data_IF_155627056841
#
_entry.id   IF_155627056841
#
_cell.length_a   1.000
_cell.length_b   1.000
_cell.length_c   1.000
_cell.angle_alpha   90.00
_cell.angle_beta   90.00
_cell.angle_gamma   90.00
#
_symmetry.space_group_name_H-M   'P 1'
#
loop_
_entity.id
_entity.type
_entity.pdbx_description
1 polymer ?
#
# COMPACT_ATOMS: atom_id res chain seq x y z
N UNK A 1 -22.19 -3.52 17.13
CA UNK A 1 -22.81 -2.34 16.41
C UNK A 1 -22.96 -2.50 14.68
N UNK A 2 -23.32 -2.45 14.08
CA UNK A 2 -23.36 -2.81 12.69
C UNK A 2 -22.50 -1.69 11.42
N UNK A 3 -22.88 -0.71 11.82
CA UNK A 3 -22.20 0.96 11.55
C UNK A 3 -20.22 0.77 12.04
N UNK A 4 -20.49 0.38 13.41
CA UNK A 4 -19.06 0.33 13.71
C UNK A 4 -18.29 -0.63 12.64
N UNK A 5 -19.11 -1.97 12.77
CA UNK A 5 -18.28 -3.20 12.18
C UNK A 5 -17.88 -3.07 10.85
N UNK A 6 -18.68 -2.19 10.32
CA UNK A 6 -18.78 -1.69 8.79
C UNK A 6 -17.52 -0.61 8.29
N UNK A 7 -17.12 0.02 9.51
CA UNK A 7 -16.42 1.02 9.31
C UNK A 7 -14.96 0.52 9.65
N UNK A 8 -14.58 -0.44 10.51
CA UNK A 8 -13.50 -1.56 10.92
C UNK A 8 -13.10 -1.96 9.66
N UNK A 9 -13.93 -2.87 9.28
CA UNK A 9 -14.11 -3.68 7.76
C UNK A 9 -13.16 -3.30 6.23
N UNK A 10 -13.94 -1.81 6.24
CA UNK A 10 -13.24 -0.73 5.63
C UNK A 10 -11.90 -0.55 5.52
N UNK A 11 -11.71 0.04 7.16
CA UNK A 11 -10.05 0.27 7.59
C UNK A 11 -9.20 -1.15 7.43
N UNK A 12 -9.83 -2.09 8.05
CA UNK A 12 -8.53 -3.10 7.83
C UNK A 12 -8.73 -3.35 5.81
N UNK A 13 -9.64 -2.98 4.91
CA UNK A 13 -9.49 -3.56 3.65
C UNK A 13 -7.91 -2.28 3.19
N UNK A 14 -8.75 -0.76 4.37
CA UNK A 14 -7.11 -0.12 3.62
C UNK A 14 -5.88 0.02 4.08
N UNK A 15 -5.88 -1.09 5.18
CA UNK A 15 -4.43 -1.05 5.62
C UNK A 15 -3.38 -2.42 5.21
N UNK A 16 -4.83 -3.26 4.95
CA UNK A 16 -4.24 -4.73 3.84
C UNK A 16 -3.49 -4.25 2.61
N UNK A 17 -4.10 -3.25 1.64
CA UNK A 17 -3.94 -2.78 0.11
C UNK A 17 -2.26 -1.89 1.05
N UNK A 18 -2.41 -1.20 2.09
CA UNK A 18 -1.21 -0.04 2.08
C UNK A 18 -0.13 -0.78 2.20
N UNK A 19 -0.26 -2.45 3.10
CA UNK A 19 0.71 -3.48 3.16
C UNK A 19 0.95 -4.53 2.19
N UNK A 20 0.27 -4.35 1.13
CA UNK A 20 0.97 -4.68 -0.30
C UNK A 20 1.70 -4.30 -0.92
N UNK A 21 1.28 -3.09 -0.71
CA UNK A 21 2.05 -1.44 -1.30
C UNK A 21 3.89 -1.92 -0.61
N UNK A 22 3.22 -1.70 0.53
CA UNK A 22 4.88 -1.43 1.58
C UNK A 22 5.77 -3.00 1.14
N UNK A 23 5.39 -3.85 0.72
CA UNK A 23 6.19 -5.12 0.75
C UNK A 23 6.52 -5.19 -0.63
N UNK A 24 5.49 -4.32 -1.61
CA UNK A 24 6.12 -4.58 -2.97
C UNK A 24 7.09 -3.38 -3.19
N UNK A 25 7.47 -2.43 -2.30
CA UNK A 25 9.09 -1.64 -2.27
C UNK A 25 10.03 -2.10 -2.06
N UNK A 26 9.58 -2.92 -0.52
CA UNK A 26 10.77 -4.23 0.20
C UNK A 26 11.29 -4.97 -1.31
N UNK A 27 10.35 -5.53 -1.99
CA UNK A 27 10.95 -6.17 -2.85
C UNK A 27 11.59 -5.82 -3.99
N UNK A 28 11.12 -4.35 -4.11
CA UNK A 28 11.26 -3.38 -5.54
C UNK A 28 13.06 -3.05 -5.25
N UNK A 29 13.15 -2.72 -3.80
CA UNK A 29 14.12 -1.72 -2.82
C UNK A 29 15.82 -3.43 -3.36
N UNK A 30 14.91 -4.28 -2.97
CA UNK A 30 15.94 -5.51 -2.58
C UNK A 30 16.35 -5.69 -3.96
N UNK A 31 15.31 -5.95 -4.96
CA UNK A 31 16.14 -6.07 -6.37
C UNK A 31 16.76 -5.26 -7.08
N UNK A 32 16.71 -3.68 -6.87
CA UNK A 32 17.41 -2.16 -7.35
C UNK A 32 18.71 -2.41 -7.24
N UNK A 33 19.11 -3.19 -5.56
CA UNK A 33 20.78 -3.43 -4.47
C UNK A 33 21.06 -4.60 -5.69
N UNK A 34 20.60 -5.60 -5.86
CA UNK A 34 21.19 -7.06 -6.37
C UNK A 34 21.62 -6.39 -7.85
N UNK A 35 20.74 -5.86 -8.09
CA UNK A 35 21.15 -5.15 -9.67
C UNK A 35 22.15 -3.56 -10.11
N UNK A 36 22.60 -2.99 -8.80
CA UNK A 36 23.53 -1.68 -9.05
C UNK A 36 22.72 -0.64 -9.35
N UNK A 37 21.48 -0.84 -9.18
CA UNK A 37 20.69 0.59 -9.09
C UNK A 37 19.92 1.31 -8.32
N UNK A 38 21.05 2.10 -7.69
CA UNK A 38 21.58 2.76 -5.96
C UNK A 38 20.40 3.98 -6.00
N UNK A 39 20.11 4.52 -7.09
CA UNK A 39 19.12 5.69 -7.04
C UNK A 39 17.71 4.89 -6.85
N UNK A 40 17.26 4.00 -7.79
CA UNK A 40 15.80 3.61 -7.67
C UNK A 40 16.06 2.95 -6.19
N UNK A 41 16.62 2.33 -5.54
CA UNK A 41 16.76 1.99 -4.70
C UNK A 41 16.13 2.88 -3.59
N UNK A 42 16.72 4.18 -3.47
CA UNK A 42 16.05 5.34 -2.80
C UNK A 42 14.93 5.69 -3.19
N UNK A 43 14.50 5.88 -4.75
CA UNK A 43 13.00 6.05 -4.45
C UNK A 43 11.86 5.12 -4.28
N UNK A 44 12.05 3.91 -4.12
CA UNK A 44 11.39 2.92 -3.10
C UNK A 44 11.35 2.84 -1.90
N UNK A 45 12.57 3.02 -1.25
CA UNK A 45 12.57 3.27 -0.16
C UNK A 45 12.01 4.91 0.74
N UNK A 46 12.01 5.85 -0.34
CA UNK A 46 10.82 7.37 0.06
C UNK A 46 9.81 6.72 -0.36
N UNK A 47 8.78 5.64 -1.18
CA UNK A 47 7.60 5.32 -1.31
C UNK A 47 7.28 4.40 -0.17
N UNK A 48 8.23 3.20 0.34
CA UNK A 48 8.18 2.59 1.77
C UNK A 48 7.63 3.70 2.46
N UNK A 49 8.56 4.63 2.95
CA UNK A 49 8.27 5.20 4.39
C UNK A 49 7.27 5.97 4.38
N UNK A 50 6.48 6.61 2.96
CA UNK A 50 5.18 7.41 2.99
C UNK A 50 3.91 6.05 3.13
N UNK A 51 4.23 5.07 2.27
CA UNK A 51 3.16 3.85 3.40
C UNK A 51 3.22 3.85 4.98
N UNK A 52 4.28 3.89 5.15
CA UNK A 52 4.47 3.66 6.94
C UNK A 52 3.83 4.72 7.33
N UNK A 53 4.41 6.19 6.99
CA UNK A 53 3.94 7.31 7.65
C UNK A 53 2.12 6.88 7.05
N UNK A 54 1.26 6.43 6.00
CA UNK A 54 0.30 6.00 6.23
C UNK A 54 -0.62 5.24 7.09
N UNK A 55 0.17 4.24 7.30
CA UNK A 55 -0.36 3.28 8.35
C UNK A 55 -0.83 3.87 9.46
N UNK A 56 0.47 4.63 9.98
CA UNK A 56 0.07 5.23 11.36
C UNK A 56 -1.04 6.17 11.25
N UNK A 57 -1.90 6.70 9.75
CA UNK A 57 -3.24 7.43 10.43
C UNK A 57 -3.78 6.70 10.46
N UNK A 58 -3.91 5.10 9.37
CA UNK A 58 -5.24 4.30 9.73
C UNK A 58 -5.34 3.59 11.40
N UNK A 59 -3.97 3.60 11.99
CA UNK A 59 -4.22 3.24 13.43
C UNK A 59 -4.48 4.69 13.77
N UNK A 60 -4.53 5.65 13.72
CA UNK A 60 -5.51 6.56 14.27
C UNK A 60 -6.65 7.03 14.21
N UNK A 61 -7.16 6.15 13.10
CA UNK A 61 -8.70 6.23 12.99
C UNK A 61 -8.72 5.14 13.49
N UNK A 62 -8.17 3.49 13.30
CA UNK A 62 -8.58 2.40 14.50
C UNK A 62 -8.81 3.32 15.54
N UNK A 63 -8.04 3.58 16.63
CA UNK A 63 -8.05 4.03 17.79
C UNK A 63 -9.88 5.00 17.82
N UNK A 64 -9.54 5.71 17.11
CA UNK A 64 -10.66 6.61 17.04
C UNK A 64 -12.25 6.23 17.05
N UNK A 65 -12.25 4.82 16.47
CA UNK A 65 -13.03 3.94 16.28
C UNK A 65 -13.17 3.34 18.24
N UNK A 66 -12.55 3.21 18.85
CA UNK A 66 -12.21 2.59 19.83
C UNK A 66 -12.08 1.28 19.72
N UNK A 67 -10.83 0.97 18.58
CA UNK A 67 -9.84 -0.26 18.52
C UNK A 67 -8.80 0.03 19.77
N UNK A 68 -8.54 -1.00 20.44
CA UNK A 68 -7.30 -0.57 22.06
C UNK A 68 -6.09 -1.52 21.12
N UNK A 69 -6.07 -1.76 20.04
CA UNK A 69 -5.19 -2.66 19.63
C UNK A 69 -4.38 -1.73 18.16
N UNK A 70 -3.09 -1.87 17.83
CA UNK A 70 -2.96 -1.55 16.09
C UNK A 70 -3.54 -2.57 14.97
N UNK A 71 -4.71 -2.54 14.09
CA UNK A 71 -5.37 -3.18 13.73
C UNK A 71 -4.42 -3.86 12.35
N UNK A 72 -3.85 -4.86 12.24
CA UNK A 72 -3.34 -5.35 11.40
C UNK A 72 -4.14 -6.38 10.63
N UNK A 73 -3.83 -6.08 8.99
CA UNK A 73 -4.38 -6.75 7.97
C UNK A 73 -3.72 -7.89 8.71
N UNK A 74 -5.22 -8.94 8.50
CA UNK A 74 -4.52 -10.92 8.25
C UNK A 74 -3.69 -11.16 6.77
N UNK A 75 -2.56 -11.73 7.35
CA UNK A 75 -1.71 -11.75 6.03
C UNK A 75 -1.11 -10.77 5.43
N UNK A 76 -1.04 -9.61 6.10
CA UNK A 76 0.13 -8.46 5.80
C UNK A 76 1.10 -9.71 4.98
N UNK A 77 1.79 -8.98 3.96
CA UNK A 77 2.40 -9.58 2.96
C UNK A 77 2.38 -10.92 2.60
N UNK A 78 1.39 -11.87 2.94
CA UNK A 78 0.47 -13.02 2.24
C UNK A 78 0.33 -13.13 0.80
N UNK A 79 -0.71 -12.00 0.47
CA UNK A 79 -1.50 -11.84 -0.95
C UNK A 79 -0.06 -11.16 -1.29
N UNK A 80 0.91 -10.03 -1.13
CA UNK A 80 1.99 -9.94 -1.91
C UNK A 80 3.00 -10.92 -2.18
N UNK A 81 3.64 -11.68 -1.24
CA UNK A 81 4.32 -12.99 -1.17
C UNK A 81 3.97 -14.20 -2.51
N UNK A 82 1.96 -14.17 -2.54
CA UNK A 82 1.65 -14.83 -3.82
C UNK A 82 1.86 -14.59 -4.93
N UNK A 83 1.67 -12.98 -4.81
CA UNK A 83 1.41 -11.80 -6.09
C UNK A 83 2.90 -12.23 -6.53
N UNK A 84 4.26 -11.70 -5.79
CA UNK A 84 5.34 -12.06 -6.42
C UNK A 84 5.88 -13.25 -6.85
N UNK A 85 5.68 -14.33 -6.20
CA UNK A 85 5.99 -15.57 -5.98
C UNK A 85 5.09 -15.88 -8.04
N UNK A 86 3.72 -15.21 -8.41
CA UNK A 86 3.46 -15.91 -9.60
C UNK A 86 3.86 -14.98 -10.73
N UNK A 87 4.85 -13.64 -10.41
CA UNK A 87 5.30 -12.82 -11.44
C UNK A 87 7.03 -13.33 -11.77
N UNK A 88 7.36 -13.63 -10.45
CA UNK A 88 8.99 -13.91 -10.37
C UNK A 88 9.58 -14.92 -10.99
N UNK A 89 9.93 -14.76 -12.49
CA UNK A 89 11.08 -15.88 -12.87
C UNK A 89 12.68 -15.41 -11.34
N UNK A 90 12.04 -16.05 -10.83
CA UNK A 90 13.18 -15.58 -9.38
C UNK A 90 14.68 -16.08 -10.21
N UNK A 91 15.39 -14.63 -9.89
CA UNK A 91 16.53 -14.63 -10.75
C UNK A 91 17.25 -14.04 -11.80
N UNK A 92 15.90 -13.70 -13.00
CA UNK A 92 15.70 -13.57 -13.95
C UNK A 92 15.82 -12.61 -14.22
N UNK A 93 14.74 -11.39 -13.45
CA UNK A 93 14.43 -9.87 -13.61
C UNK A 93 15.43 -8.89 -13.83
N UNK A 94 15.13 -8.48 -14.69
CA UNK A 94 15.87 -7.28 -15.03
C UNK A 94 15.50 -6.08 -14.12
N UNK A 95 15.88 -4.60 -14.69
CA UNK A 95 15.43 -3.67 -13.80
C UNK A 95 13.87 -3.47 -13.85
N UNK A 96 13.35 -3.47 -15.95
CA UNK A 96 12.27 -2.91 -15.92
C UNK A 96 11.55 -3.90 -15.82
N UNK A 97 11.43 -4.93 -15.43
CA UNK A 97 10.38 -6.03 -14.88
C UNK A 97 10.30 -5.58 -13.52
N UNK A 98 11.25 -5.54 -12.75
CA UNK A 98 11.00 -4.79 -11.39
C UNK A 98 9.78 -3.69 -11.38
N UNK A 99 10.42 -2.50 -12.16
CA UNK A 99 9.81 -1.64 -12.38
C UNK A 99 8.50 -1.40 -13.03
N UNK A 100 8.20 -2.47 -13.86
CA UNK A 100 6.82 -3.06 -14.07
C UNK A 100 5.91 -3.57 -13.27
N UNK A 101 6.71 -4.28 -12.61
CA UNK A 101 6.07 -5.03 -11.63
C UNK A 101 5.27 -3.83 -10.40
N UNK A 102 6.59 -2.51 -9.94
CA UNK A 102 5.71 -1.69 -9.97
C UNK A 102 4.91 -1.20 -9.80
N UNK A 103 4.24 -0.99 -11.21
CA UNK A 103 3.55 0.15 -11.73
C UNK A 103 2.21 -0.88 -11.59
N UNK A 104 2.12 -2.35 -11.36
CA UNK A 104 1.28 -2.80 -11.90
C UNK A 104 0.54 -3.13 -10.49
N UNK A 105 1.42 -3.03 -9.45
CA UNK A 105 1.12 -3.14 -7.71
C UNK A 105 0.64 -1.66 -7.44
N UNK A 106 0.80 -0.31 -8.01
CA UNK A 106 0.59 0.85 -7.86
C UNK A 106 -0.83 1.01 -8.46
N UNK A 107 -1.17 0.71 -9.89
CA UNK A 107 -2.54 0.45 -10.48
C UNK A 107 -3.31 -0.61 -9.20
N UNK A 108 -3.10 -1.84 -9.14
CA UNK A 108 -4.02 -2.65 -8.11
C UNK A 108 -4.90 -1.81 -6.77
N UNK A 109 -2.91 -0.69 -6.30
CA UNK A 109 -3.24 -0.15 -5.00
C UNK A 109 -4.51 0.96 -5.36
N UNK A 110 -4.10 1.79 -6.00
CA UNK A 110 -5.22 2.69 -6.96
C UNK A 110 -6.52 2.24 -6.49
N UNK A 111 -6.97 1.13 -7.38
CA UNK A 111 -8.07 0.82 -7.78
C UNK A 111 -8.66 0.34 -6.11
N UNK A 112 -8.02 -0.28 -5.43
CA UNK A 112 -8.18 -0.66 -4.33
C UNK A 112 -8.86 0.66 -3.18
N UNK A 113 -8.22 1.57 -3.19
CA UNK A 113 -8.25 2.77 -2.27
C UNK A 113 -9.64 3.66 -3.42
N UNK A 114 -9.58 3.76 -4.44
CA UNK A 114 -10.81 3.93 -4.94
C UNK A 114 -12.03 3.27 -4.63
N UNK A 115 -12.19 2.31 -5.09
CA UNK A 115 -13.55 1.54 -4.28
C UNK A 115 -13.67 1.63 -2.63
N UNK A 116 -12.76 1.41 -1.93
CA UNK A 116 -12.60 1.90 -0.68
C UNK A 116 -13.35 3.50 -0.23
N UNK A 117 -12.82 4.06 -1.02
CA UNK A 117 -13.64 5.94 -0.95
C UNK A 117 -14.96 5.68 -1.01
N UNK A 118 -15.32 4.94 -2.27
CA UNK A 118 -16.68 4.94 -3.01
C UNK A 118 -17.57 4.04 -2.07
N UNK A 119 -17.00 3.16 -1.53
CA UNK A 119 -17.56 2.33 -0.36
C UNK A 119 -17.91 3.27 1.14
N UNK A 120 -16.87 4.09 1.28
CA UNK A 120 -17.28 4.95 2.49
C UNK A 120 -17.32 6.24 2.42
N UNK A 121 -17.78 6.87 0.96
CA UNK A 121 -18.32 8.16 0.66
C UNK A 121 -19.86 8.06 1.48
N UNK A 122 -19.40 9.19 2.21
CA UNK A 122 -21.13 9.83 3.12
C UNK A 122 -21.08 8.83 4.14
N UNK A 123 -20.15 8.18 4.38
CA UNK A 123 -20.08 7.00 5.67
C UNK A 123 -19.30 7.38 6.54
N UNK A 124 -18.24 7.45 6.24
CA UNK A 124 -16.97 7.52 6.94
C UNK A 124 -15.92 8.47 6.39
N UNK A 125 -16.24 9.72 6.41
CA UNK A 125 -15.64 10.97 5.63
C UNK A 125 -13.87 10.77 6.24
N UNK A 126 -13.21 10.19 7.23
CA UNK A 126 -12.20 10.87 7.79
C UNK A 126 -11.22 9.09 6.80
N UNK A 127 -12.05 8.19 6.54
CA UNK A 127 -10.83 7.20 5.84
C UNK A 127 -11.16 8.02 4.50
N UNK A 128 -12.16 8.76 3.77
CA UNK A 128 -11.89 9.19 2.26
C UNK A 128 -11.09 10.31 2.56
N UNK A 129 -10.66 11.07 3.69
CA UNK A 129 -9.60 12.00 3.47
C UNK A 129 -8.33 11.35 3.07
N UNK A 130 -7.64 10.41 4.55
CA UNK A 130 -6.59 9.43 4.54
C UNK A 130 -6.70 8.97 2.84
N UNK A 131 -7.49 8.21 2.32
CA UNK A 131 -7.29 7.68 1.52
C UNK A 131 -7.24 8.85 0.09
N UNK A 132 -7.17 9.84 0.03
CA UNK A 132 -7.47 11.17 -1.08
C UNK A 132 -5.99 11.65 -0.73
N UNK A 133 -5.79 11.94 0.37
CA UNK A 133 -4.05 12.22 0.73
C UNK A 133 -3.57 11.51 -0.16
N UNK A 134 -3.42 10.26 0.26
CA UNK A 134 -3.06 8.91 -0.14
C UNK A 134 -2.53 9.02 -1.67
N UNK A 135 -3.35 9.01 -2.17
CA UNK A 135 -3.43 8.94 -3.86
C UNK A 135 -2.55 10.21 -4.48
N UNK A 136 -2.94 11.76 -3.82
CA UNK A 136 -2.45 13.15 -4.66
C UNK A 136 -0.65 12.59 -3.92
N UNK A 137 -0.16 12.36 -3.13
CA UNK A 137 1.00 12.05 -2.67
C UNK A 137 1.65 10.98 -3.95
N UNK A 138 0.66 9.85 -4.09
CA UNK A 138 1.53 9.20 -4.88
C UNK A 138 1.60 9.50 -6.17
N UNK A 139 0.43 10.42 -6.67
CA UNK A 139 0.76 10.95 -8.36
C UNK A 139 1.63 12.00 -8.10
N UNK A 140 2.15 12.66 -7.21
CA UNK A 140 3.23 13.81 -7.04
C UNK A 140 4.78 12.59 -7.36
N UNK A 141 4.59 11.07 -6.94
CA UNK A 141 5.60 10.88 -6.63
C UNK A 141 5.98 9.80 -7.96
N UNK A 142 4.76 9.46 -8.72
CA UNK A 142 4.54 9.00 -10.07
C UNK A 142 5.62 9.82 -10.72
N UNK A 143 5.74 10.87 -10.82
CA UNK A 143 6.11 11.91 -11.92
C UNK A 143 7.91 11.82 -11.60
N UNK A 144 8.20 11.58 -10.72
CA UNK A 144 10.16 10.79 -10.40
C UNK A 144 10.25 9.29 -10.84
N UNK A 145 9.47 8.95 -11.14
CA UNK A 145 9.82 7.32 -11.94
C UNK A 145 10.30 7.16 -13.66
#
# INVERSE_FOLDING_TARGET
>A
MPELEKRLKLLVQAISANATRLEGYRWASEHAVSKGHVGLRKVFLDKMQKSIDFRLQFNALAMALGSLEEVCAPGEGEMARKFFAMGSNVGKEDINDVLLHCRRIERGFTESYLSIMAQSHGFFPALVEVLHEQLIVQQAQDQKL
#
